data_IF_644624497996
#
_entry.id   IF_644624497996
#
_cell.length_a   1.000
_cell.length_b   1.000
_cell.length_c   1.000
_cell.angle_alpha   90.00
_cell.angle_beta   90.00
_cell.angle_gamma   90.00
#
_symmetry.space_group_name_H-M   'P 1'
#
loop_
_entity.id
_entity.type
_entity.pdbx_description
1 polymer ?
#
# COMPACT_ATOMS: atom_id res chain seq x y z
N UNK A 1 -13.33 6.23 21.13
CA UNK A 1 -12.91 6.48 19.98
C UNK A 1 -11.35 5.99 20.28
N UNK A 2 -11.50 4.44 20.40
CA UNK A 2 -10.60 3.46 20.46
C UNK A 2 -10.07 2.42 19.13
N UNK A 3 -8.80 3.30 18.32
CA UNK A 3 -8.55 2.65 17.34
C UNK A 3 -7.98 1.35 17.66
N UNK A 4 -8.78 0.47 16.88
CA UNK A 4 -8.54 -1.45 17.35
C UNK A 4 -7.08 -1.60 16.95
N UNK A 5 -6.05 -1.54 17.58
CA UNK A 5 -4.67 -1.51 17.76
C UNK A 5 -3.95 -2.46 16.13
N UNK A 6 -4.40 -3.97 16.04
CA UNK A 6 -4.76 -4.22 14.78
C UNK A 6 -4.82 -3.30 13.51
N UNK A 7 -5.51 -2.50 13.35
CA UNK A 7 -6.10 -1.50 12.43
C UNK A 7 -5.12 -0.55 12.30
N UNK A 8 -4.35 0.22 13.17
CA UNK A 8 -2.82 0.62 13.34
C UNK A 8 -1.87 -0.03 12.48
N UNK A 9 -1.53 -1.12 13.27
CA UNK A 9 -0.69 -2.32 12.73
C UNK A 9 -1.13 -2.19 11.20
N UNK A 10 -2.24 -3.22 10.63
CA UNK A 10 -2.23 -3.03 9.36
C UNK A 10 -1.93 -1.30 8.66
N UNK A 11 -2.14 -0.88 9.20
CA UNK A 11 -1.81 0.58 8.74
C UNK A 11 -0.61 1.13 8.60
N UNK A 12 0.26 0.85 9.60
CA UNK A 12 1.84 0.90 9.87
C UNK A 12 2.71 -0.02 8.89
N UNK A 13 2.31 -1.53 8.67
CA UNK A 13 2.95 -2.22 7.82
C UNK A 13 2.34 -2.35 6.58
N UNK A 14 1.62 -2.18 6.12
CA UNK A 14 0.83 -2.11 4.96
C UNK A 14 0.75 -0.97 3.75
N UNK A 15 0.40 0.49 5.03
CA UNK A 15 0.56 1.85 3.95
C UNK A 15 -0.12 2.07 3.20
N UNK A 16 -1.44 0.92 2.88
CA UNK A 16 -2.15 1.16 2.22
C UNK A 16 -3.25 2.46 3.06
N UNK A 17 -3.57 3.38 3.16
CA UNK A 17 -4.02 4.48 3.32
C UNK A 17 -5.51 4.75 3.74
N UNK A 18 -5.36 3.75 5.23
CA UNK A 18 -6.18 2.89 5.61
C UNK A 18 -7.26 2.46 4.55
N UNK A 19 -7.13 1.80 3.57
CA UNK A 19 -8.58 1.14 2.43
C UNK A 19 -8.87 2.24 1.73
N UNK A 20 -7.37 2.81 1.09
CA UNK A 20 -7.95 4.16 0.49
C UNK A 20 -8.36 3.36 -1.28
N UNK A 21 -7.54 2.65 -1.55
CA UNK A 21 -7.89 1.76 -2.73
C UNK A 21 -9.09 0.71 -2.73
N UNK A 22 -9.90 0.37 -1.57
CA UNK A 22 -10.43 -0.40 -0.89
C UNK A 22 -11.40 0.56 -1.19
N UNK A 23 -12.03 2.26 -0.61
CA UNK A 23 -12.69 3.15 -0.10
C UNK A 23 -12.90 3.55 -1.71
N UNK A 24 -11.76 3.74 -2.82
CA UNK A 24 -12.28 4.32 -3.96
C UNK A 24 -12.64 3.43 -4.63
N UNK A 25 -12.38 2.05 -4.64
CA UNK A 25 -12.49 1.26 -5.29
C UNK A 25 -14.13 0.77 -5.05
N UNK A 26 -15.04 0.47 -3.96
CA UNK A 26 -15.94 0.91 -3.30
C UNK A 26 -16.89 2.13 -3.98
N UNK A 27 -16.20 3.20 -3.79
CA UNK A 27 -16.83 4.87 -4.34
C UNK A 27 -17.36 4.23 -6.06
N UNK A 28 -16.70 3.82 -6.69
CA UNK A 28 -17.01 3.05 -7.82
C UNK A 28 -18.19 2.06 -7.65
N UNK A 29 -18.66 1.79 -7.01
CA UNK A 29 -20.15 0.85 -7.27
C UNK A 29 -21.12 1.40 -7.22
N UNK A 30 -22.06 1.60 -7.87
CA UNK A 30 -23.32 1.82 -7.80
C UNK A 30 -24.65 0.78 -7.63
N UNK A 31 -25.33 0.62 -6.63
CA UNK A 31 -26.85 -0.25 -6.56
C UNK A 31 -27.74 -0.32 -7.60
N UNK A 32 -27.68 -0.87 -8.49
CA UNK A 32 -28.26 -0.60 -9.42
C UNK A 32 -29.84 -0.98 -9.31
N UNK A 33 -30.91 -0.10 -9.31
CA UNK A 33 -32.41 -0.05 -8.74
C UNK A 33 -33.35 -0.21 -9.85
N UNK A 34 -32.51 -0.88 -10.90
CA UNK A 34 -33.87 -1.26 -11.60
C UNK A 34 -34.35 -3.09 -11.59
N UNK A 35 -33.38 -3.76 -10.64
CA UNK A 35 -34.18 -4.95 -10.44
C UNK A 35 -34.95 -4.89 -10.16
N UNK A 36 -36.36 -4.77 -10.97
CA UNK A 36 -37.53 -5.81 -10.35
C UNK A 36 -38.11 -5.66 -8.77
N UNK A 37 -39.63 -5.33 -9.07
CA UNK A 37 -40.44 -4.66 -8.48
C UNK A 37 -40.68 -6.14 -7.75
N UNK A 38 -40.32 -7.00 -7.41
CA UNK A 38 -40.43 -8.77 -6.79
C UNK A 38 -39.30 -9.43 -6.64
N UNK A 39 -38.62 -9.01 -6.38
CA UNK A 39 -36.91 -9.95 -5.72
C UNK A 39 -36.00 -9.20 -5.46
N UNK A 40 -36.04 -8.89 -4.13
CA UNK A 40 -34.79 -8.08 -2.78
C UNK A 40 -33.58 -8.54 -3.34
N UNK A 41 -32.88 -9.07 -4.74
CA UNK A 41 -31.85 -9.12 -5.03
C UNK A 41 -31.12 -7.79 -5.87
N UNK A 42 -30.39 -7.48 -4.54
CA UNK A 42 -29.19 -5.86 -4.88
C UNK A 42 -27.84 -6.33 -5.59
N UNK A 43 -28.19 -5.82 -7.11
CA UNK A 43 -27.68 -6.09 -8.44
C UNK A 43 -26.20 -4.80 -7.80
N UNK A 44 -25.26 -4.87 -7.59
CA UNK A 44 -24.16 -3.93 -7.84
C UNK A 44 -23.44 -3.38 -9.41
N UNK A 45 -23.59 -2.36 -9.47
CA UNK A 45 -22.83 -1.89 -11.62
C UNK A 45 -21.67 -1.16 -11.23
N UNK A 46 -20.94 -0.84 -12.15
CA UNK A 46 -19.82 0.24 -11.98
C UNK A 46 -20.05 1.23 -12.49
N UNK A 47 -20.09 2.79 -11.95
CA UNK A 47 -19.83 3.51 -12.23
C UNK A 47 -18.63 4.00 -13.77
N UNK A 48 -18.88 3.72 -14.85
CA UNK A 48 -17.79 4.23 -15.65
C UNK A 48 -17.10 5.10 -15.58
N UNK A 49 -17.76 6.94 -15.21
CA UNK A 49 -17.12 7.90 -15.12
C UNK A 49 -16.87 7.42 -14.06
N UNK A 50 -16.88 7.13 -12.70
CA UNK A 50 -16.27 7.01 -11.72
C UNK A 50 -14.82 6.44 -11.94
N UNK A 51 -15.16 5.14 -12.35
CA UNK A 51 -13.78 4.56 -12.67
C UNK A 51 -12.87 4.87 -13.37
N UNK A 52 -13.08 5.51 -14.26
CA UNK A 52 -11.96 6.61 -15.38
C UNK A 52 -11.99 7.41 -14.28
N UNK A 53 -12.12 8.02 -14.03
CA UNK A 53 -11.39 8.73 -12.88
C UNK A 53 -10.38 8.15 -12.10
N UNK A 54 -11.24 6.86 -11.21
CA UNK A 54 -10.44 6.56 -10.42
C UNK A 54 -9.09 6.19 -11.01
N UNK A 55 -9.39 5.30 -11.94
CA UNK A 55 -8.01 4.28 -12.89
C UNK A 55 -7.24 5.80 -13.47
N UNK A 56 -7.78 6.96 -14.15
CA UNK A 56 -6.23 8.12 -13.94
C UNK A 56 -5.44 8.43 -12.88
N UNK A 57 -6.47 8.61 -11.53
CA UNK A 57 -5.91 8.99 -10.61
C UNK A 57 -5.05 7.88 -10.10
N UNK A 58 -5.22 7.16 -10.09
CA UNK A 58 -4.48 5.46 -9.94
C UNK A 58 -3.02 5.57 -10.73
N UNK A 59 -3.34 5.71 -11.94
CA UNK A 59 -2.35 5.53 -12.98
C UNK A 59 -1.05 6.28 -12.61
N UNK A 60 -2.09 7.98 -12.67
CA UNK A 60 -0.75 8.90 -12.39
C UNK A 60 0.20 8.80 -10.57
N UNK A 61 -0.47 8.18 -9.76
CA UNK A 61 -0.06 7.92 -8.17
C UNK A 61 0.98 7.08 -8.92
N UNK A 62 0.56 6.00 -9.43
CA UNK A 62 1.24 4.54 -9.67
C UNK A 62 2.74 4.96 -10.39
N UNK A 63 2.67 5.58 -11.59
CA UNK A 63 3.86 6.41 -11.96
C UNK A 63 5.03 6.93 -11.55
N UNK A 64 4.56 8.01 -10.34
CA UNK A 64 4.73 8.65 -9.29
C UNK A 64 5.79 7.91 -8.00
N UNK A 65 5.46 6.95 -8.09
CA UNK A 65 5.70 6.07 -7.09
C UNK A 65 7.19 4.97 -7.94
N UNK A 66 6.58 4.90 -9.01
CA UNK A 66 7.86 3.97 -10.15
C UNK A 66 8.73 4.47 -9.94
N UNK A 67 8.62 5.97 -10.67
CA UNK A 67 10.16 6.95 -10.59
C UNK A 67 10.59 6.78 -9.02
N UNK A 68 9.54 7.10 -8.20
CA UNK A 68 10.97 7.43 -6.85
C UNK A 68 11.63 5.69 -6.19
N UNK A 69 10.26 5.10 -6.47
CA UNK A 69 11.29 3.43 -6.51
C UNK A 69 12.75 3.16 -7.24
N UNK A 70 12.80 3.63 -8.61
CA UNK A 70 13.71 3.84 -9.64
C UNK A 70 15.13 5.08 -8.99
N UNK A 71 14.24 6.27 -8.17
CA UNK A 71 15.17 6.76 -7.31
C UNK A 71 16.11 5.99 -6.55
N UNK A 72 15.40 5.47 -5.35
CA UNK A 72 15.67 4.42 -4.26
C UNK A 72 16.41 3.26 -4.63
N UNK A 73 16.19 2.92 -6.42
CA UNK A 73 16.91 1.50 -6.54
C UNK A 73 18.21 2.56 -6.97
N UNK A 74 18.41 3.60 -7.35
CA UNK A 74 20.15 4.17 -8.07
C UNK A 74 20.42 4.43 -6.03
N UNK A 75 19.72 4.87 -5.38
CA UNK A 75 20.71 5.32 -4.46
C UNK A 75 20.99 3.82 -3.08
N UNK A 76 20.47 2.75 -3.49
CA UNK A 76 20.83 1.55 -3.21
C UNK A 76 22.03 1.04 -3.55
N UNK A 77 21.98 1.43 -5.03
CA UNK A 77 23.44 0.70 -5.97
C UNK A 77 24.63 1.46 -5.35
N UNK A 78 24.23 3.05 -5.10
CA UNK A 78 25.43 3.55 -5.09
C UNK A 78 25.83 3.68 -3.16
N UNK A 79 24.71 3.25 -2.55
CA UNK A 79 25.34 2.91 -0.74
C UNK A 79 25.93 1.19 -1.03
N UNK A 80 25.99 0.49 -1.80
CA UNK A 80 26.23 -0.86 -2.23
C UNK A 80 27.87 -0.41 -2.75
N UNK A 81 28.16 0.41 -3.41
CA UNK A 81 29.04 0.68 -4.18
C UNK A 81 30.20 1.57 -2.85
N UNK A 82 29.66 2.00 -2.14
CA UNK A 82 30.83 2.38 -0.92
C UNK A 82 31.39 1.51 -0.33
N UNK A 83 33.23 2.13 -0.62
CA UNK A 83 34.22 0.79 -0.50
C UNK A 83 33.85 0.11 0.95
N UNK A 84 33.26 1.04 2.28
CA UNK A 84 33.13 0.20 3.36
C UNK A 84 32.30 -0.54 3.31
N UNK A 85 31.24 -0.78 2.54
CA UNK A 85 30.50 -1.40 2.07
C UNK A 85 30.68 -2.87 1.46
N UNK A 86 31.27 -2.52 0.30
CA UNK A 86 31.61 -3.17 -0.96
C UNK A 86 32.68 -4.14 -0.19
N UNK A 87 33.77 -3.73 0.47
CA UNK A 87 34.81 -4.42 1.08
C UNK A 87 34.80 -4.84 2.76
N UNK A 88 33.43 -4.80 3.14
CA UNK A 88 33.06 -5.17 4.17
C UNK A 88 33.38 -6.79 4.70
N UNK A 89 34.19 -7.09 6.25
CA UNK A 89 34.55 -8.17 6.53
C UNK A 89 33.37 -8.83 6.32
N UNK A 90 32.97 -10.03 5.64
CA UNK A 90 31.67 -10.96 5.40
C UNK A 90 31.05 -11.13 4.74
N UNK A 91 31.55 -10.27 3.42
CA UNK A 91 30.94 -10.20 2.22
C UNK A 91 29.39 -10.25 1.98
N UNK A 92 28.25 -10.89 1.39
CA UNK A 92 26.66 -11.46 1.43
C UNK A 92 26.10 -11.22 3.17
N UNK A 93 27.15 -11.94 4.17
CA UNK A 93 26.59 -11.94 5.39
C UNK A 93 26.50 -10.49 6.26
N UNK A 94 27.16 -9.62 5.31
CA UNK A 94 27.23 -8.25 6.39
C UNK A 94 25.63 -7.70 6.32
N UNK A 95 25.21 -7.93 7.14
CA UNK A 95 23.29 -7.43 7.41
C UNK A 95 23.24 -5.83 6.85
N UNK A 96 23.99 -5.02 6.74
CA UNK A 96 23.39 -3.16 5.75
C UNK A 96 23.13 -3.85 4.16
N UNK A 97 23.96 -4.57 3.84
CA UNK A 97 24.50 -5.14 2.01
C UNK A 97 23.18 -5.95 2.11
N UNK A 98 22.80 -6.98 2.87
CA UNK A 98 21.61 -7.81 2.80
C UNK A 98 20.42 -7.29 2.74
N UNK A 99 19.92 -6.16 3.81
CA UNK A 99 19.12 -4.99 4.01
C UNK A 99 19.33 -4.51 2.55
N UNK A 100 19.88 -3.56 1.88
CA UNK A 100 20.26 -3.05 0.84
C UNK A 100 19.81 -4.17 -0.57
N UNK A 101 20.58 -4.64 -0.86
CA UNK A 101 19.42 -5.75 -1.75
C UNK A 101 18.06 -6.25 -1.49
N UNK A 102 17.50 -6.35 -0.24
CA UNK A 102 16.32 -7.28 -0.09
C UNK A 102 14.87 -5.27 -0.46
N UNK A 103 15.71 -4.29 -0.34
CA UNK A 103 15.66 -3.30 -0.34
C UNK A 103 15.82 -2.78 -1.93
N UNK A 104 16.31 -3.41 -3.00
CA UNK A 104 16.46 -3.31 -4.22
C UNK A 104 15.84 -4.35 -4.94
N UNK A 105 15.20 -5.39 -3.96
CA UNK A 105 14.58 -6.32 -5.07
C UNK A 105 13.10 -5.85 -4.95
N UNK A 106 12.78 -5.50 -3.67
CA UNK A 106 11.91 -4.61 -3.38
C UNK A 106 11.27 -3.69 -4.44
N UNK A 107 12.02 -2.76 -4.46
CA UNK A 107 12.23 -1.49 -5.09
C UNK A 107 11.35 -1.98 -7.12
N UNK A 108 12.24 -3.26 -7.06
CA UNK A 108 11.84 -3.32 -8.49
C UNK A 108 10.41 -4.41 -8.83
N UNK A 109 10.14 -4.93 -7.73
CA UNK A 109 8.74 -5.73 -7.58
C UNK A 109 7.94 -4.51 -7.27
N UNK A 110 8.01 -3.49 -6.79
CA UNK A 110 7.16 -1.69 -6.87
C UNK A 110 7.42 -1.77 -8.14
N UNK A 111 8.23 -1.71 -9.30
CA UNK A 111 8.25 -0.89 -10.44
C UNK A 111 7.33 -1.85 -11.63
N UNK A 112 7.82 -2.97 -11.31
CA UNK A 112 6.90 -4.44 -12.11
C UNK A 112 5.83 -4.23 -11.62
N UNK A 113 5.25 -4.83 -10.44
CA UNK A 113 3.63 -4.40 -9.89
C UNK A 113 2.67 -3.52 -10.81
N UNK A 114 4.16 -1.83 -9.85
CA UNK A 114 3.46 -1.19 -11.09
C UNK A 114 3.08 -0.82 -12.61
N UNK A 115 3.97 -1.20 -13.10
CA UNK A 115 3.60 -1.52 -14.88
C UNK A 115 2.49 -2.55 -15.37
N UNK A 116 2.78 -3.78 -14.53
CA UNK A 116 1.59 -4.59 -14.90
C UNK A 116 0.25 -4.56 -14.38
N UNK A 117 -0.24 -3.75 -13.89
CA UNK A 117 -1.60 -3.40 -13.15
C UNK A 117 -1.75 -2.18 -13.49
N UNK A 118 -1.77 -2.55 -14.97
CA UNK A 118 -2.70 -1.48 -15.67
C UNK A 118 -3.96 -1.61 -15.16
N UNK A 119 -4.82 -0.41 -15.17
CA UNK A 119 -6.04 0.02 -14.64
C UNK A 119 -6.66 -1.47 -15.63
N UNK A 120 -7.75 -1.96 -15.04
CA UNK A 120 -8.09 -2.87 -15.45
C UNK A 120 -9.55 -2.70 -16.82
N UNK A 121 -9.86 -2.65 -17.81
CA UNK A 121 -10.70 -2.19 -18.86
C UNK A 121 -12.10 -2.14 -18.47
N UNK A 122 -12.85 -2.67 -17.27
CA UNK A 122 -13.71 -2.42 -16.46
C UNK A 122 -13.73 -3.39 -15.37
N UNK A 123 -14.03 -2.38 -14.15
CA UNK A 123 -14.09 -3.79 -12.84
C UNK A 123 -15.49 -4.00 -12.98
N UNK A 124 -16.25 -5.52 -13.14
CA UNK A 124 -17.55 -5.92 -12.47
C UNK A 124 -17.16 -6.36 -11.42
N UNK A 125 -17.79 -6.07 -10.57
CA UNK A 125 -18.05 -6.80 -8.92
C UNK A 125 -18.62 -8.18 -9.16
N UNK A 126 -18.28 -9.30 -9.44
CA UNK A 126 -18.59 -10.83 -9.46
C UNK A 126 -18.71 -11.21 -7.92
N UNK A 127 -18.21 -10.98 -6.65
CA UNK A 127 -18.27 -10.60 -5.31
C UNK A 127 -17.40 -10.22 -4.54
N UNK A 128 -17.87 -10.10 -3.12
CA UNK A 128 -16.98 -9.71 -2.21
C UNK A 128 -15.27 -10.22 -2.34
N UNK A 129 -15.26 -11.63 -2.43
CA UNK A 129 -13.45 -12.01 -2.73
C UNK A 129 -13.18 -11.63 -3.82
N UNK A 130 -13.90 -11.27 -4.93
CA UNK A 130 -12.84 -10.49 -6.23
C UNK A 130 -12.69 -9.00 -6.09
N UNK A 131 -13.41 -8.42 -5.40
CA UNK A 131 -13.58 -6.85 -4.44
C UNK A 131 -12.30 -6.79 -3.47
N UNK A 132 -11.54 -7.75 -2.96
CA UNK A 132 -10.74 -7.72 -1.88
C UNK A 132 -9.48 -8.12 -2.68
N UNK A 133 -9.35 -9.16 -3.46
CA UNK A 133 -8.25 -9.62 -4.42
C UNK A 133 -7.72 -8.52 -5.33
N UNK A 134 -8.79 -7.53 -5.72
CA UNK A 134 -8.29 -6.41 -6.59
C UNK A 134 -8.07 -5.37 -6.23
N UNK A 135 -8.39 -5.21 -4.99
CA UNK A 135 -7.55 -4.27 -3.74
C UNK A 135 -5.96 -4.14 -3.33
N UNK A 136 -6.11 -5.68 -3.06
CA UNK A 136 -4.82 -6.23 -3.14
C UNK A 136 -3.96 -5.75 -3.96
N UNK A 137 -4.11 -6.49 -5.19
CA UNK A 137 -3.66 -6.25 -6.52
C UNK A 137 -3.03 -4.74 -6.78
N UNK A 138 -3.95 -4.19 -6.47
CA UNK A 138 -3.74 -2.50 -6.44
C UNK A 138 -2.97 -1.93 -6.01
N UNK A 139 -2.83 -2.46 -4.34
CA UNK A 139 -1.89 -1.97 -3.59
C UNK A 139 -0.36 -2.48 -3.22
N UNK A 140 -0.79 -2.99 -4.51
CA UNK A 140 0.85 -4.27 -4.09
C UNK A 140 2.13 -3.49 -4.71
N UNK A 141 2.12 -2.56 -5.50
CA UNK A 141 3.29 -1.75 -6.24
C UNK A 141 3.38 -0.37 -5.02
N UNK A 142 2.60 0.23 -4.19
CA UNK A 142 2.41 0.63 -3.08
C UNK A 142 3.15 -0.04 -1.78
N UNK A 143 3.04 -1.34 -1.74
CA UNK A 143 3.16 -1.78 -0.17
C UNK A 143 4.78 -2.19 -0.41
N UNK A 144 5.34 -3.35 -1.86
CA UNK A 144 6.58 -3.06 -1.99
C UNK A 144 7.35 -1.85 -2.21
N UNK A 145 7.25 -0.74 -2.28
CA UNK A 145 7.75 0.26 -2.37
C UNK A 145 8.01 0.93 -0.58
N UNK A 146 6.99 1.05 -0.13
CA UNK A 146 7.06 0.94 0.94
C UNK A 146 8.18 -0.34 1.88
N UNK A 147 8.37 -1.30 2.04
CA UNK A 147 9.30 -2.16 2.27
C UNK A 147 10.16 -2.00 1.81
N UNK A 148 10.84 -1.90 0.59
CA UNK A 148 11.88 -1.29 -0.13
C UNK A 148 12.91 0.55 0.63
N UNK A 149 11.92 1.32 1.10
CA UNK A 149 12.31 2.16 2.04
C UNK A 149 12.57 1.67 3.59
N UNK A 150 11.99 0.80 3.94
CA UNK A 150 12.52 0.74 5.78
C UNK A 150 13.48 -0.49 5.60
N UNK A 151 13.70 -1.01 4.57
CA UNK A 151 14.62 -2.06 4.29
C UNK A 151 16.15 -1.16 4.06
N UNK A 152 15.88 -0.41 3.03
CA UNK A 152 17.43 0.38 3.18
C UNK A 152 17.35 1.92 4.53
N UNK A 153 16.67 1.79 4.85
CA UNK A 153 16.45 2.97 5.81
C UNK A 153 17.39 2.22 7.36
N UNK A 154 16.86 0.64 7.10
CA UNK A 154 17.88 -0.18 7.98
C UNK A 154 18.48 -0.59 8.01
N UNK A 155 18.66 -0.52 6.60
CA UNK A 155 20.77 -0.78 6.04
C UNK A 155 21.08 0.23 6.54
N UNK A 156 21.06 1.78 6.40
CA UNK A 156 21.74 2.73 6.79
C UNK A 156 21.91 3.25 8.42
N UNK A 157 21.13 2.58 9.12
CA UNK A 157 21.06 2.57 10.38
C UNK A 157 22.22 1.55 10.80
N UNK A 158 22.26 0.44 10.35
CA UNK A 158 22.98 -0.71 10.72
C UNK A 158 24.26 0.18 10.78
N UNK A 159 24.64 0.01 9.36
CA UNK A 159 25.87 1.00 8.21
C UNK A 159 26.45 1.53 9.73
N UNK A 160 25.75 2.98 9.92
CA UNK A 160 26.00 3.75 11.12
C UNK A 160 26.30 3.49 12.20
N UNK A 161 25.59 2.60 12.73
CA UNK A 161 25.64 1.95 13.73
C UNK A 161 27.12 1.44 14.39
N UNK A 162 27.47 0.38 13.28
CA UNK A 162 28.70 -0.80 13.08
C UNK A 162 29.64 0.65 12.67
N UNK A 163 29.76 1.83 12.28
CA UNK A 163 30.84 2.74 12.08
C UNK A 163 31.14 3.48 13.05
N UNK A 164 29.98 3.43 14.22
CA UNK A 164 30.14 4.04 15.22
C UNK A 164 30.08 6.33 14.97
N UNK A 165 29.21 6.04 14.25
CA UNK A 165 29.04 7.30 13.34
C UNK A 165 28.09 8.22 14.28
N UNK A 166 28.46 8.70 15.64
CA UNK A 166 27.26 8.60 16.19
C UNK A 166 26.69 9.85 15.94
N UNK A 167 27.44 11.28 15.52
CA UNK A 167 27.12 11.95 14.71
C UNK A 167 25.76 12.17 14.00
N UNK A 168 25.89 11.24 12.49
CA UNK A 168 25.16 10.25 11.52
C UNK A 168 23.97 10.10 12.43
N UNK A 169 23.97 8.91 13.12
CA UNK A 169 22.88 8.25 13.87
C UNK A 169 22.27 9.14 14.56
N UNK A 170 22.48 9.84 14.98
CA UNK A 170 21.54 11.24 16.20
C UNK A 170 20.55 11.87 14.93
N UNK A 171 21.34 12.34 13.84
CA UNK A 171 20.46 12.97 12.60
C UNK A 171 19.88 11.99 12.25
N UNK A 172 20.14 10.68 11.79
CA UNK A 172 19.27 10.04 11.41
C UNK A 172 18.03 9.32 11.98
N UNK A 173 18.43 9.48 13.32
CA UNK A 173 17.44 9.24 14.07
C UNK A 173 16.47 9.98 14.59
N UNK A 174 16.75 11.19 14.58
CA UNK A 174 16.08 12.46 14.85
C UNK A 174 14.74 12.86 13.03
N UNK A 175 15.59 12.40 12.07
CA UNK A 175 14.59 12.73 10.60
C UNK A 175 13.55 10.89 10.80
N UNK A 176 13.96 10.04 11.18
CA UNK A 176 13.19 9.05 11.69
C UNK A 176 12.02 9.35 12.57
N UNK A 177 12.62 9.71 13.67
CA UNK A 177 11.07 10.35 14.97
C UNK A 177 10.59 11.50 14.27
N UNK A 178 10.78 12.18 13.68
CA UNK A 178 10.38 13.42 12.94
C UNK A 178 9.46 12.45 11.41
N UNK A 179 9.62 12.11 10.91
CA UNK A 179 8.90 11.04 9.99
C UNK A 179 7.75 10.51 10.43
N UNK A 180 8.23 9.53 11.55
CA UNK A 180 6.90 8.36 12.24
C UNK A 180 6.16 9.45 12.93
N UNK A 181 6.34 10.58 13.25
CA UNK A 181 5.49 11.48 13.94
C UNK A 181 4.54 12.22 13.43
N UNK A 182 5.09 12.53 11.88
CA UNK A 182 4.09 12.80 10.72
C UNK A 182 3.41 11.97 10.13
N UNK A 183 3.72 10.47 10.32
CA UNK A 183 2.49 9.61 9.44
C UNK A 183 1.25 9.57 10.85
N UNK A 184 1.17 9.61 11.50
CA UNK A 184 -0.04 9.59 12.58
C UNK A 184 -0.93 10.62 12.32
N UNK A 185 -0.17 12.16 12.21
CA UNK A 185 -0.86 13.45 12.20
C UNK A 185 -1.11 13.73 10.87
N UNK A 186 -0.72 13.10 9.71
CA UNK A 186 -1.04 13.17 8.58
C UNK A 186 -2.25 12.20 8.30
N UNK A 187 -2.08 10.85 9.06
CA UNK A 187 -3.48 10.19 9.02
C UNK A 187 -4.67 10.22 9.54
N UNK A 188 -4.58 11.25 11.10
CA UNK A 188 -5.50 11.62 11.50
C UNK A 188 -6.31 13.13 10.71
N UNK A 189 -5.15 13.96 10.19
CA UNK A 189 -5.68 14.83 9.01
C UNK A 189 -6.52 14.24 8.27
N UNK A 190 -6.45 13.12 7.54
CA UNK A 190 -7.04 12.99 6.41
C UNK A 190 -7.70 11.55 6.29
N UNK A 191 -7.71 11.22 7.66
CA UNK A 191 -8.84 10.25 7.87
C UNK A 191 -10.03 11.26 7.76
N UNK A 192 -11.10 10.42 6.74
CA UNK A 192 -12.72 10.68 6.36
C UNK A 192 -13.57 9.94 7.44
N UNK A 193 -13.92 10.62 8.23
CA UNK A 193 -14.44 10.35 9.91
C UNK A 193 -15.88 9.84 9.62
N UNK A 194 -16.42 9.21 8.23
CA UNK A 194 -17.77 9.09 8.17
C UNK A 194 -18.36 7.84 7.21
N UNK A 195 -17.50 7.36 6.59
CA UNK A 195 -17.48 6.03 5.52
C UNK A 195 -17.54 4.47 5.88
N UNK A 196 -16.62 4.14 6.73
CA UNK A 196 -16.16 2.85 7.15
C UNK A 196 -17.33 1.99 7.03
N UNK A 197 -18.45 2.71 8.28
CA UNK A 197 -19.87 1.34 9.00
C UNK A 197 -20.73 1.74 7.49
N UNK A 198 -20.49 2.29 6.79
CA UNK A 198 -21.57 2.32 5.62
C UNK A 198 -21.27 0.90 4.86
N UNK A 199 -19.72 0.55 4.45
CA UNK A 199 -19.00 -0.68 3.78
C UNK A 199 -18.93 -1.91 4.62
N UNK A 200 -19.27 -2.01 5.78
CA UNK A 200 -18.64 -3.05 6.34
C UNK A 200 -20.68 -3.88 6.31
N UNK A 201 -21.28 -3.18 6.46
CA UNK A 201 -23.01 -3.06 6.62
C UNK A 201 -23.44 -3.74 5.28
N UNK A 202 -22.63 -3.32 3.90
CA UNK A 202 -22.97 -3.75 2.67
C UNK A 202 -22.84 -5.18 2.28
N UNK A 203 -21.50 -5.27 2.72
CA UNK A 203 -21.33 -6.86 2.66
C UNK A 203 -21.84 -7.51 3.38
N UNK A 204 -22.24 -7.60 4.55
CA UNK A 204 -23.02 -8.30 5.73
C UNK A 204 -24.03 -8.49 5.13
N UNK A 205 -24.50 -8.09 4.88
CA UNK A 205 -26.29 -7.57 4.17
C UNK A 205 -25.90 -8.74 2.90
N UNK A 206 -24.96 -8.41 2.07
CA UNK A 206 -25.20 -9.23 0.70
C UNK A 206 -24.87 -10.67 0.83
N UNK A 207 -24.13 -11.12 1.87
CA UNK A 207 -23.64 -12.09 2.29
C UNK A 207 -24.57 -12.81 3.34
N UNK A 208 -25.35 -12.30 4.37
CA UNK A 208 -26.20 -13.09 4.34
C UNK A 208 -27.38 -13.37 3.61
N UNK A 209 -27.97 -12.17 2.80
CA UNK A 209 -29.20 -12.67 1.69
C UNK A 209 -28.51 -13.95 0.98
N UNK A 210 -27.77 -14.20 0.38
CA UNK A 210 -27.25 -15.14 -0.31
C UNK A 210 -27.65 -16.48 0.25
N UNK A 211 -26.95 -16.52 1.98
CA UNK A 211 -27.17 -17.59 2.90
C UNK A 211 -28.88 -18.15 2.82
N UNK A 212 -29.82 -17.35 2.99
CA UNK A 212 -31.28 -17.13 3.44
C UNK A 212 -31.88 -17.93 2.07
N UNK A 213 -31.16 -17.54 0.82
CA UNK A 213 -31.73 -18.28 -0.89
C UNK A 213 -31.28 -19.71 -1.12
N UNK A 214 -30.56 -20.39 -0.31
CA UNK A 214 -30.04 -21.76 -0.78
C UNK A 214 -30.10 -22.43 0.64
N UNK A 215 -31.22 -22.49 1.57
CA UNK A 215 -32.07 -23.37 2.18
C UNK A 215 -33.71 -23.26 1.33
#
# INVERSE_FOLDING_TARGET
MWTDLPSLFMTVFFFDHPGFIHRSLAHTQIEDKRSLADTQIKVWSTDVEKWRKFSRTYTDVTQQISLLATVLLAANMSFLAIQSIDSAPGGLSYAPQLFSYASLLAALCSIMTGLVVCPPRLFTNHGPSYFRRMAFVLGSPFLFFMYSLWFFLLAILIHCAYHKAVGQLVIAALFAAFLLYFIPLYWLITEPCNDIDTLDHRFTIASREKAATTD
#
